data_IF_166451423274
#
_entry.id   IF_166451423274
#
_cell.length_a   1.000
_cell.length_b   1.000
_cell.length_c   1.000
_cell.angle_alpha   90.00
_cell.angle_beta   90.00
_cell.angle_gamma   90.00
#
_symmetry.space_group_name_H-M   'P 1'
#
loop_
_entity.id
_entity.type
_entity.pdbx_description
1 polymer ?
#
# COMPACT_ATOMS: atom_id res chain seq x y z
N UNK A 1 16.98 -1.64 0.95
CA UNK A 1 16.69 -2.59 -0.14
C UNK A 1 15.98 -3.67 1.17
N UNK A 2 14.73 -4.32 1.46
CA UNK A 2 14.01 -5.16 2.48
C UNK A 2 13.71 -6.18 1.45
N UNK A 3 13.94 -7.88 1.70
CA UNK A 3 13.80 -8.62 0.89
C UNK A 3 12.88 -9.27 2.27
N UNK A 4 11.68 -9.80 1.76
CA UNK A 4 10.53 -10.07 2.58
C UNK A 4 9.96 -11.41 2.48
N UNK A 5 10.16 -12.43 2.91
CA UNK A 5 9.14 -13.73 2.75
C UNK A 5 7.71 -13.56 3.38
N UNK A 6 7.08 -14.41 2.06
CA UNK A 6 5.77 -14.61 1.90
C UNK A 6 5.38 -15.68 2.90
N UNK A 7 4.14 -15.35 3.43
CA UNK A 7 4.05 -16.34 4.75
C UNK A 7 3.02 -17.57 4.60
N UNK A 8 2.74 -18.73 4.96
CA UNK A 8 2.14 -19.89 4.38
C UNK A 8 0.59 -19.82 3.97
N UNK A 9 -0.22 -18.47 4.20
CA UNK A 9 -1.07 -18.06 3.67
C UNK A 9 -1.48 -16.80 2.52
N UNK A 10 0.08 -16.53 2.09
CA UNK A 10 0.30 -15.88 0.97
C UNK A 10 0.25 -14.56 1.34
N UNK A 11 0.51 -13.66 2.88
CA UNK A 11 0.34 -12.37 3.26
C UNK A 11 1.58 -11.74 3.39
N UNK A 12 2.10 -11.11 2.83
CA UNK A 12 3.36 -9.60 2.96
C UNK A 12 2.94 -8.83 4.20
N UNK A 13 3.74 -9.31 5.11
CA UNK A 13 4.33 -8.30 5.98
C UNK A 13 4.76 -6.65 5.51
N UNK A 14 4.38 -5.33 5.45
CA UNK A 14 4.94 -4.35 5.44
C UNK A 14 6.22 -4.19 6.36
N UNK A 15 7.12 -3.81 6.44
CA UNK A 15 8.22 -3.21 7.44
C UNK A 15 7.24 -1.86 8.15
N UNK A 16 7.79 -1.51 9.38
CA UNK A 16 7.54 -0.44 10.24
C UNK A 16 7.71 1.11 9.55
N UNK A 17 8.79 0.49 9.34
CA UNK A 17 9.32 2.17 8.70
C UNK A 17 8.86 2.76 7.38
N UNK A 18 8.42 1.25 6.70
CA UNK A 18 7.73 1.65 5.38
C UNK A 18 6.40 1.96 5.85
N UNK A 19 5.21 1.73 6.45
CA UNK A 19 4.27 1.67 6.85
C UNK A 19 4.35 3.31 7.30
N UNK A 20 5.17 4.10 8.13
CA UNK A 20 5.08 5.06 8.58
C UNK A 20 5.43 6.61 7.63
N UNK A 21 6.41 6.12 6.58
CA UNK A 21 6.78 6.64 5.62
C UNK A 21 5.60 6.94 5.19
N UNK A 22 5.24 6.04 4.34
CA UNK A 22 4.29 6.24 3.05
C UNK A 22 2.49 6.65 3.79
N UNK A 23 2.36 6.84 5.35
CA UNK A 23 1.41 6.93 6.19
C UNK A 23 0.11 5.78 6.11
N UNK A 24 0.47 4.57 6.04
CA UNK A 24 -0.19 3.57 5.75
C UNK A 24 -1.72 3.15 6.22
N UNK A 25 -2.85 3.86 5.81
CA UNK A 25 -3.90 3.18 6.12
C UNK A 25 -4.46 1.75 6.20
N UNK A 26 -5.17 1.66 6.85
CA UNK A 26 -5.80 0.36 6.47
C UNK A 26 -6.35 -1.07 5.27
N UNK A 27 -5.74 0.28 4.53
CA UNK A 27 -6.40 -0.45 2.96
C UNK A 27 -5.16 0.15 1.89
N UNK A 28 -5.13 -0.67 0.97
CA UNK A 28 -4.21 -0.25 0.19
C UNK A 28 -4.73 -0.87 -1.44
N UNK A 29 -4.49 -0.49 -2.46
CA UNK A 29 -4.87 -0.54 -4.02
C UNK A 29 -3.46 -1.40 -4.51
N UNK A 30 -3.36 -2.67 -5.25
CA UNK A 30 -2.69 -3.19 -5.65
C UNK A 30 -2.92 -3.50 -7.46
N UNK A 31 -1.78 -2.76 -7.77
CA UNK A 31 -1.79 -2.38 -9.46
C UNK A 31 -0.95 -3.39 -9.94
N UNK A 32 -1.61 -4.42 -10.70
CA UNK A 32 -0.75 -5.30 -11.45
C UNK A 32 -0.13 -4.62 -12.51
N UNK A 33 1.47 -4.58 -13.08
CA UNK A 33 1.84 -3.67 -13.84
C UNK A 33 3.27 -4.47 -14.82
N UNK A 34 2.99 -5.61 -14.81
CA UNK A 34 3.26 -6.81 -15.81
C UNK A 34 3.89 -7.49 -15.13
N UNK A 35 5.32 -6.82 -14.50
CA UNK A 35 6.77 -8.11 -14.16
C UNK A 35 6.51 -7.49 -12.80
N UNK A 36 5.85 -6.57 -11.99
CA UNK A 36 5.70 -6.59 -10.59
C UNK A 36 4.33 -5.68 -10.07
N UNK A 37 4.00 -5.59 -8.88
CA UNK A 37 3.14 -5.47 -8.42
C UNK A 37 3.64 -4.29 -7.54
N UNK A 38 2.57 -3.15 -7.56
CA UNK A 38 2.58 -1.79 -7.18
C UNK A 38 1.55 -1.76 -6.14
N UNK A 39 2.23 -1.59 -4.77
CA UNK A 39 1.11 -1.02 -3.50
C UNK A 39 0.64 0.45 -3.65
N UNK A 40 -0.17 0.80 -3.19
CA UNK A 40 -0.42 2.20 -3.14
C UNK A 40 -1.33 2.38 -1.81
N UNK A 41 -1.13 3.13 -0.60
CA UNK A 41 -1.32 2.86 0.27
C UNK A 41 -2.83 4.26 0.16
N UNK A 42 -4.24 3.60 0.57
CA UNK A 42 -5.52 4.43 0.22
C UNK A 42 -5.64 5.45 1.33
N UNK A 43 -6.18 6.84 1.18
CA UNK A 43 -6.31 7.14 2.29
C UNK A 43 -7.79 6.55 3.36
N UNK A 44 -7.80 6.96 4.54
CA UNK A 44 -8.67 6.76 5.14
C UNK A 44 -10.06 7.12 5.02
N UNK A 45 -9.62 8.60 4.38
CA UNK A 45 -10.94 9.56 4.00
C UNK A 45 -10.84 9.74 2.65
N UNK A 46 -10.93 9.45 1.48
CA UNK A 46 -10.64 9.35 0.09
C UNK A 46 -11.30 10.62 -0.53
N UNK A 47 -11.90 11.03 -0.11
CA UNK A 47 -13.00 12.87 -0.33
C UNK A 47 -12.15 13.67 0.05
N UNK A 48 -10.78 13.57 1.42
CA UNK A 48 -9.90 14.48 1.46
C UNK A 48 -8.65 14.10 0.51
N UNK A 49 -8.61 13.26 -0.77
CA UNK A 49 -7.20 13.65 -1.81
C UNK A 49 -7.77 13.63 -2.82
N UNK A 50 -9.26 13.61 -2.99
CA UNK A 50 -9.88 14.39 -4.51
C UNK A 50 -10.00 15.76 -4.61
N UNK A 51 -8.37 16.25 -4.73
CA UNK A 51 -8.27 17.85 -5.30
C UNK A 51 -8.98 17.97 -6.90
N UNK A 52 -10.35 19.24 -6.44
CA UNK A 52 -10.81 19.02 -8.23
C UNK A 52 -12.20 18.31 -7.92
N UNK A 53 -12.80 18.23 -6.87
CA UNK A 53 -14.31 17.45 -6.79
C UNK A 53 -15.59 18.87 -6.63
N UNK A 54 -14.95 20.03 -6.39
CA UNK A 54 -15.88 21.10 -6.70
C UNK A 54 -15.58 22.50 -7.76
#
# INVERSE_FOLDING_TARGET
MSILEIDDKGRLTIPKEIRESLNFGKKVLIINAGDHLKIIPLPSDPFKILHGAF
#
